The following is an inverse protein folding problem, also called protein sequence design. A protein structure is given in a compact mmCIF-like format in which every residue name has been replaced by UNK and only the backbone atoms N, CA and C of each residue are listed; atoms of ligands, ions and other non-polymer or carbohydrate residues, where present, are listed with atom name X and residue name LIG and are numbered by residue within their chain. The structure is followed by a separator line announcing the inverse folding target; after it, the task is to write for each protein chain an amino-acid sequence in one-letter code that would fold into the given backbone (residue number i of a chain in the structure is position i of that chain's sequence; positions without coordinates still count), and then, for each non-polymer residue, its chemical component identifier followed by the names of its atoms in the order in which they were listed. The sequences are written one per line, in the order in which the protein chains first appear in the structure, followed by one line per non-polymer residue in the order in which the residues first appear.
data_IF_264820033251
#
_entry.id   IF_264820033251
#
_cell.length_a   1.000
_cell.length_b   1.000
_cell.length_c   1.000
_cell.angle_alpha   90.00
_cell.angle_beta   90.00
_cell.angle_gamma   90.00
#
_symmetry.space_group_name_H-M   'P 1'
#
loop_
_entity.id
_entity.type
_entity.pdbx_description
1 polymer ?
#
# COMPACT_ATOMS: atom_id res chain seq x y z
N UNK A 1 -21.51 0.12 17.07
CA UNK A 1 -20.15 -0.50 16.61
C UNK A 1 -19.50 -1.47 17.54
N UNK A 2 -20.03 -1.33 19.27
CA UNK A 2 -19.46 -1.99 19.89
C UNK A 2 -20.07 -3.20 19.43
N UNK A 3 -21.48 -2.83 19.85
CA UNK A 3 -22.73 -4.05 19.53
C UNK A 3 -22.44 -4.86 18.30
N UNK A 4 -22.08 -4.65 17.16
CA UNK A 4 -21.36 -5.43 16.58
C UNK A 4 -19.81 -6.16 16.59
N UNK A 5 -19.48 -5.64 17.88
CA UNK A 5 -18.14 -6.66 18.07
C UNK A 5 -16.69 -6.07 17.53
N UNK A 6 -16.94 -4.60 16.85
CA UNK A 6 -16.07 -4.24 16.61
C UNK A 6 -15.46 -2.90 17.31
N UNK A 7 -13.98 -3.16 17.62
CA UNK A 7 -12.98 -2.49 18.60
C UNK A 7 -12.52 -1.79 17.58
N UNK A 8 -11.98 -0.28 18.60
CA UNK A 8 -11.07 0.92 17.48
C UNK A 8 -11.15 2.10 18.87
N UNK A 9 -9.71 2.99 18.29
CA UNK A 9 -10.08 4.55 18.77
C UNK A 9 -11.76 5.33 18.93
N UNK A 10 -12.12 6.13 19.56
CA UNK A 10 -13.22 6.82 19.57
C UNK A 10 -12.92 7.54 18.40
N UNK A 11 -13.97 8.11 17.61
CA UNK A 11 -14.11 9.07 17.32
C UNK A 11 -13.87 10.63 17.64
N UNK A 12 -13.44 10.88 17.29
CA UNK A 12 -12.88 12.83 16.86
C UNK A 12 -13.24 13.78 16.71
N UNK A 13 -14.80 14.31 16.33
CA UNK A 13 -15.13 15.48 15.88
C UNK A 13 -14.21 16.59 15.63
N UNK A 14 -14.28 17.27 14.06
CA UNK A 14 -14.59 16.84 13.19
C UNK A 14 -14.33 16.10 12.18
N UNK A 15 -12.76 15.86 12.51
CA UNK A 15 -11.42 15.26 11.67
C UNK A 15 -11.33 13.86 11.82
N UNK A 16 -11.97 12.84 12.72
CA UNK A 16 -12.03 11.35 12.99
C UNK A 16 -10.54 11.16 13.87
N UNK A 17 -10.08 10.20 13.43
CA UNK A 17 -8.39 10.30 13.52
C UNK A 17 -7.65 10.50 12.84
N UNK A 18 -8.11 11.09 11.63
CA UNK A 18 -7.01 11.61 10.51
C UNK A 18 -5.61 12.44 11.39
N UNK A 19 -5.82 13.27 12.03
CA UNK A 19 -4.78 13.99 13.25
C UNK A 19 -4.01 13.08 13.69
N UNK A 20 -4.56 12.41 14.46
CA UNK A 20 -3.96 11.45 15.42
C UNK A 20 -2.82 10.10 14.36
N UNK A 21 -3.11 9.76 12.94
CA UNK A 21 -3.14 9.07 12.25
C UNK A 21 -1.80 10.22 11.54
N UNK A 22 -1.76 10.99 10.94
CA UNK A 22 -0.96 11.94 10.93
C UNK A 22 0.36 12.23 11.97
N UNK A 23 -0.38 12.71 12.66
CA UNK A 23 1.39 12.18 13.93
C UNK A 23 1.61 11.51 14.03
N UNK A 24 1.50 10.13 14.17
CA UNK A 24 1.97 8.82 14.40
C UNK A 24 2.68 8.50 13.34
N UNK A 25 2.24 8.86 12.04
CA UNK A 25 3.55 8.58 11.13
C UNK A 25 4.39 9.81 10.47
N UNK A 26 3.97 10.63 11.03
CA UNK A 26 4.88 11.68 11.34
C UNK A 26 6.58 11.38 12.14
N UNK A 27 6.20 11.19 13.85
CA UNK A 27 6.52 10.41 14.62
C UNK A 27 7.78 8.91 14.13
N UNK A 28 7.20 8.26 13.70
CA UNK A 28 7.53 7.24 12.74
C UNK A 28 8.56 7.51 11.96
N UNK A 29 8.18 8.20 10.67
CA UNK A 29 9.11 8.59 9.92
C UNK A 29 10.97 9.58 10.47
N UNK A 30 10.39 10.27 11.41
CA UNK A 30 11.26 10.96 12.38
C UNK A 30 12.37 9.99 13.54
N UNK A 31 11.79 8.25 13.22
CA UNK A 31 13.03 7.70 14.21
C UNK A 31 13.88 7.17 13.49
N UNK A 32 14.95 7.24 13.72
CA UNK A 32 16.58 6.52 12.53
C UNK A 32 16.05 5.13 12.34
N UNK A 33 15.66 4.63 11.36
CA UNK A 33 15.56 3.61 10.92
C UNK A 33 16.48 2.28 11.27
N UNK A 34 17.73 2.56 11.55
CA UNK A 34 19.23 2.05 11.41
C UNK A 34 19.39 1.01 13.02
N UNK A 35 18.12 1.52 13.99
CA UNK A 35 18.20 1.01 15.51
C UNK A 35 17.32 -0.52 15.35
N UNK A 36 17.11 -1.05 13.89
CA UNK A 36 16.05 -2.48 14.19
C UNK A 36 16.33 -3.11 12.58
N UNK A 37 17.38 -3.71 12.25
CA UNK A 37 17.36 -4.53 11.26
C UNK A 37 16.31 -5.86 11.28
N UNK A 38 14.88 -5.19 11.98
CA UNK A 38 14.03 -6.43 12.66
C UNK A 38 12.96 -6.38 10.65
N UNK A 39 12.26 -7.75 10.62
CA UNK A 39 11.34 -7.80 9.47
C UNK A 39 9.99 -7.00 10.34
N UNK A 40 9.94 -7.12 10.96
CA UNK A 40 8.82 -5.81 11.99
C UNK A 40 8.69 -4.55 11.76
N UNK A 41 8.70 -4.49 10.84
CA UNK A 41 8.44 -3.33 9.76
C UNK A 41 7.28 -2.51 9.51
N UNK A 42 6.07 -2.91 10.44
CA UNK A 42 4.68 -2.64 10.37
C UNK A 42 4.47 -1.23 11.42
N UNK A 43 5.23 -1.29 12.72
CA UNK A 43 5.67 0.04 13.32
C UNK A 43 6.01 1.01 12.69
N UNK A 44 6.57 1.03 11.62
CA UNK A 44 7.33 2.10 10.57
C UNK A 44 6.22 2.06 9.62
N UNK A 45 5.23 1.91 8.92
CA UNK A 45 4.88 1.53 7.94
C UNK A 45 3.41 2.24 7.77
N UNK A 46 2.80 1.59 8.77
CA UNK A 46 1.38 1.80 9.53
C UNK A 46 1.50 1.64 10.59
N UNK A 47 2.05 2.85 11.65
CA UNK A 47 2.16 2.67 13.10
C UNK A 47 0.74 2.94 13.84
N UNK A 48 0.14 3.51 13.24
CA UNK A 48 -1.47 3.65 13.38
C UNK A 48 -1.70 2.20 13.55
N UNK A 49 -1.95 1.72 12.62
CA UNK A 49 -2.41 -0.14 12.89
C UNK A 49 -1.88 -0.84 14.13
N UNK A 50 -0.38 -1.09 13.83
CA UNK A 50 0.29 -1.22 14.77
C UNK A 50 -0.12 -1.14 16.27
N UNK A 51 -0.17 0.23 16.74
CA UNK A 51 -0.88 0.76 17.74
C UNK A 51 -2.60 0.12 18.36
N UNK A 52 -3.51 0.14 17.69
CA UNK A 52 -4.83 0.14 17.54
C UNK A 52 -4.08 -1.60 17.93
N UNK A 53 -4.16 -1.94 16.69
CA UNK A 53 -4.57 -3.85 17.21
C UNK A 53 -3.75 -4.25 18.42
N UNK A 54 -2.97 -3.75 19.02
CA UNK A 54 -2.15 -3.96 19.99
C UNK A 54 -3.26 -3.32 21.54
N UNK A 55 -3.40 -2.01 21.53
CA UNK A 55 -4.39 -1.37 22.32
C UNK A 55 -5.46 -1.87 22.86
N UNK A 56 -6.34 -2.27 21.66
CA UNK A 56 -7.79 -2.50 21.77
C UNK A 56 -8.36 -3.86 22.70
N UNK A 57 -7.02 -5.26 22.45
CA UNK A 57 -7.69 -6.32 23.21
C UNK A 57 -8.51 -6.85 22.08
N UNK A 58 -8.49 -6.34 20.49
CA UNK A 58 -9.49 -6.55 19.67
C UNK A 58 -9.50 -8.09 19.26
N UNK A 59 -9.94 -9.27 20.20
CA UNK A 59 -9.67 -10.79 19.74
C UNK A 59 -10.74 -10.73 18.46
N UNK A 60 -11.25 -10.26 17.98
CA UNK A 60 -12.16 -9.51 16.63
C UNK A 60 -11.08 -8.87 16.16
N UNK A 61 -10.00 -9.10 15.35
CA UNK A 61 -9.21 -8.12 14.33
C UNK A 61 -10.28 -7.21 13.65
N UNK A 62 -11.49 -6.97 13.85
CA UNK A 62 -11.13 -5.26 12.96
C UNK A 62 -11.38 -4.65 13.62
N UNK A 63 -10.26 -3.54 13.39
CA UNK A 63 -10.06 -1.89 13.81
C UNK A 63 -10.95 -0.47 13.17
N UNK A 64 -12.05 0.01 13.22
CA UNK A 64 -12.61 0.86 12.97
C UNK A 64 -11.66 2.16 12.90
N UNK A 65 -11.06 3.00 11.87
CA UNK A 65 -10.73 4.29 12.21
C UNK A 65 -11.98 5.04 11.08
N UNK A 66 -11.76 6.43 11.68
CA UNK A 66 -12.37 7.56 11.15
C UNK A 66 -11.70 8.36 10.66
N UNK A 67 -11.34 8.42 8.90
CA UNK A 67 -10.96 9.43 7.93
C UNK A 67 -11.55 10.65 7.65
N UNK A 68 -11.10 11.88 7.92
CA UNK A 68 -11.67 13.02 7.06
C UNK A 68 -11.76 12.77 5.74
N UNK A 69 -12.45 12.88 4.79
CA UNK A 69 -12.26 13.18 3.57
C UNK A 69 -11.81 14.42 2.88
N UNK A 70 -10.49 14.12 2.62
CA UNK A 70 -9.92 16.21 2.54
C UNK A 70 -10.37 16.86 1.26
N UNK A 71 -11.66 16.31 0.90
CA UNK A 71 -11.91 16.73 -0.93
C UNK A 71 -13.02 17.95 -0.78
N UNK A 72 -13.95 18.46 0.19
CA UNK A 72 -15.22 19.45 0.31
C UNK A 72 -15.04 19.88 1.74
N UNK A 73 -14.54 20.98 1.86
CA UNK A 73 -13.95 21.32 3.56
C UNK A 73 -15.93 21.81 4.12
N UNK A 74 -16.53 22.03 3.60
CA UNK A 74 -18.18 22.09 3.88
C UNK A 74 -18.79 20.52 4.15
N UNK A 75 -18.28 19.71 3.32
CA UNK A 75 -18.35 18.04 3.79
C UNK A 75 -17.71 17.16 4.16
N UNK A 76 -17.05 17.44 5.72
CA UNK A 76 -16.73 16.77 6.35
C UNK A 76 -17.41 15.36 6.70
N UNK A 77 -16.98 14.26 5.10
CA UNK A 77 -17.87 12.94 5.59
C UNK A 77 -16.34 12.02 6.46
N UNK A 78 -16.63 11.85 7.35
CA UNK A 78 -16.38 11.03 8.17
C UNK A 78 -16.58 9.70 7.99
N UNK A 79 -15.47 8.98 6.88
CA UNK A 79 -15.39 7.68 6.66
C UNK A 79 -15.11 6.65 7.17
N UNK A 80 -15.81 5.53 7.87
CA UNK A 80 -15.41 4.66 8.62
C UNK A 80 -14.15 3.80 7.63
N UNK A 81 -13.11 3.42 7.72
CA UNK A 81 -12.34 2.42 7.65
C UNK A 81 -12.26 1.38 8.66
N UNK A 82 -12.53 0.13 7.82
CA UNK A 82 -11.97 -0.80 8.67
C UNK A 82 -10.70 -2.35 8.29
N UNK A 83 -9.88 -1.69 8.91
CA UNK A 83 -8.61 -2.98 8.98
C UNK A 83 -8.82 -4.24 9.86
N UNK A 84 -8.20 -5.05 8.83
CA UNK A 84 -8.59 -6.48 9.07
C UNK A 84 -6.79 -6.71 8.97
N UNK A 85 -6.54 -7.85 10.32
CA UNK A 85 -5.39 -8.21 10.05
C UNK A 85 -5.32 -9.94 10.60
N UNK A 86 -6.52 -10.40 10.49
CA UNK A 86 -6.45 -12.00 10.74
C UNK A 86 -6.98 -12.86 9.22
N UNK A 87 -6.03 -13.57 9.49
CA UNK A 87 -6.19 -14.41 7.91
C UNK A 87 -7.42 -14.89 7.11
N UNK A 88 -8.08 -15.49 8.01
CA UNK A 88 -9.66 -15.96 7.76
C UNK A 88 -10.61 -15.29 7.32
N UNK A 89 -10.81 -13.96 7.80
CA UNK A 89 -11.44 -12.91 7.65
C UNK A 89 -10.42 -12.21 5.79
N UNK A 90 -9.24 -12.01 5.92
CA UNK A 90 -9.03 -11.61 4.72
C UNK A 90 -9.33 -12.48 3.59
N UNK A 91 -9.26 -14.05 3.78
CA UNK A 91 -9.29 -14.40 2.73
C UNK A 91 -11.06 -14.88 2.21
N UNK A 92 -11.44 -14.42 3.29
CA UNK A 92 -13.12 -14.34 2.82
C UNK A 92 -13.15 -12.75 1.95
N UNK A 93 -12.49 -11.86 2.50
CA UNK A 93 -12.77 -10.71 1.33
C UNK A 93 -12.40 -10.62 0.44
N UNK A 94 -10.87 -11.49 0.24
CA UNK A 94 -10.37 -11.33 -1.00
C UNK A 94 -10.86 -12.65 -1.92
N UNK A 95 -11.29 -13.39 -1.80
CA UNK A 95 -12.58 -14.30 -2.42
C UNK A 95 -13.39 -13.48 -2.90
N UNK A 96 -14.25 -13.04 -2.60
CA UNK A 96 -15.38 -11.85 -2.28
C UNK A 96 -16.55 -12.57 -3.78
N UNK A 97 -17.01 -13.83 -3.44
CA UNK A 97 -17.77 -14.39 -4.79
C UNK A 97 -18.91 -13.70 -4.46
N UNK A 98 -19.23 -13.37 -3.68
CA UNK A 98 -20.98 -12.38 -3.54
C UNK A 98 -20.48 -10.51 -4.00
N UNK A 99 -19.16 -10.07 -4.53
CA UNK A 99 -18.77 -8.89 -4.82
C UNK A 99 -19.02 -7.93 -4.05
N UNK A 100 -19.61 -8.08 -2.46
CA UNK A 100 -19.55 -7.08 -1.45
C UNK A 100 -18.58 -6.06 -1.27
N UNK A 101 -17.28 -6.60 -1.53
CA UNK A 101 -15.81 -5.51 -1.35
C UNK A 101 -15.19 -5.33 -2.72
N UNK A 102 -15.55 -4.22 -2.97
CA UNK A 102 -14.92 -2.99 -4.24
C UNK A 102 -14.25 -2.70 -3.86
N UNK A 103 -12.93 -2.67 -5.02
CA UNK A 103 -11.97 -1.73 -4.90
C UNK A 103 -12.02 -0.37 -4.89
N UNK A 104 -11.00 0.45 -3.68
CA UNK A 104 -11.09 1.60 -3.71
C UNK A 104 -10.82 2.41 -4.57
N UNK A 105 -11.77 3.15 -5.35
CA UNK A 105 -11.62 4.28 -6.59
C UNK A 105 -10.39 5.11 -6.40
N UNK A 106 -9.46 5.60 -6.77
CA UNK A 106 -8.42 6.89 -6.71
C UNK A 106 -9.26 8.48 -7.35
N UNK A 107 -9.19 9.14 -6.55
CA UNK A 107 -9.70 10.23 -6.82
C UNK A 107 -8.89 11.68 -6.78
N UNK A 108 -8.88 12.83 -7.40
CA UNK A 108 -8.03 13.65 -7.56
C UNK A 108 -7.11 13.60 -8.25
N UNK A 109 -6.18 13.80 -7.98
CA UNK A 109 -4.26 13.83 -8.15
C UNK A 109 -4.01 12.16 -8.41
N UNK A 110 -4.46 11.57 -7.84
CA UNK A 110 -4.36 9.78 -7.96
C UNK A 110 -5.17 9.32 -9.27
N UNK A 111 -6.27 9.60 -9.28
CA UNK A 111 -7.16 9.48 -10.65
C UNK A 111 -6.14 9.69 -11.84
N UNK A 112 -5.65 11.51 -11.87
CA UNK A 112 -5.23 11.75 -13.33
C UNK A 112 -3.99 10.95 -13.37
N UNK A 113 -3.14 10.13 -12.55
CA UNK A 113 -2.26 9.86 -12.84
C UNK A 113 -1.91 8.14 -13.01
N UNK A 114 -2.95 7.67 -12.12
CA UNK A 114 -3.51 6.17 -12.91
C UNK A 114 -4.42 5.85 -13.72
N UNK A 115 -4.87 6.91 -14.29
CA UNK A 115 -6.36 6.59 -15.13
C UNK A 115 -7.37 5.64 -14.61
N UNK A 116 -7.81 4.86 -16.16
CA UNK A 116 -8.30 4.22 -16.09
C UNK A 116 -7.81 2.26 -16.29
N UNK A 117 -6.71 2.31 -15.64
CA UNK A 117 -5.87 1.22 -16.04
C UNK A 117 -5.99 -0.09 -15.34
N UNK A 118 -5.61 -1.22 -15.22
CA UNK A 118 -5.75 -2.42 -14.72
C UNK A 118 -5.81 -2.58 -13.58
N UNK A 119 -5.31 -1.31 -12.30
CA UNK A 119 -5.23 -1.53 -10.59
C UNK A 119 -6.88 -1.14 -10.73
N UNK A 120 -6.75 0.18 -11.25
CA UNK A 120 -8.60 0.59 -11.11
C UNK A 120 -9.51 0.03 -11.66
N UNK A 121 -9.69 -0.84 -12.76
CA UNK A 121 -10.96 -1.01 -13.48
C UNK A 121 -11.51 -2.80 -12.50
N UNK A 122 -12.61 -2.91 -12.41
CA UNK A 122 -13.10 -3.65 -12.20
C UNK A 122 -14.47 -4.79 -13.34
N UNK A 123 -14.94 -5.33 -12.97
CA UNK A 123 -15.93 -6.23 -13.99
C UNK A 123 -15.60 -6.26 -14.78
N UNK A 124 -16.05 -6.63 -15.92
CA UNK A 124 -15.80 -7.36 -17.13
C UNK A 124 -14.79 -6.73 -18.09
N UNK A 125 -14.59 -5.38 -17.81
CA UNK A 125 -13.66 -4.22 -18.46
C UNK A 125 -12.22 -4.94 -18.07
N UNK A 126 -12.37 -4.77 -17.14
CA UNK A 126 -10.61 -5.65 -16.03
C UNK A 126 -10.67 -7.15 -16.17
N UNK A 127 -11.69 -7.92 -16.61
CA UNK A 127 -11.46 -9.27 -17.07
C UNK A 127 -10.88 -9.13 -18.13
N UNK A 128 -11.24 -8.54 -19.40
CA UNK A 128 -10.92 -8.41 -20.43
C UNK A 128 -9.02 -8.01 -20.82
N UNK A 129 -9.20 -6.87 -20.18
CA UNK A 129 -7.60 -6.25 -20.06
C UNK A 129 -6.74 -7.42 -19.17
N UNK A 130 -7.41 -7.90 -18.07
CA UNK A 130 -6.16 -8.49 -17.37
C UNK A 130 -5.72 -10.00 -18.22
N UNK A 131 -6.88 -10.50 -18.83
CA UNK A 131 -6.64 -11.51 -20.06
C UNK A 131 -5.45 -11.36 -20.68
N UNK A 132 -5.95 -9.94 -21.42
CA UNK A 132 -4.50 -9.54 -22.74
C UNK A 132 -3.29 -9.20 -22.26
N UNK A 133 -3.16 -8.59 -20.70
CA UNK A 133 -1.95 -8.22 -20.07
C UNK A 133 -1.29 -9.85 -19.36
N UNK A 134 -1.72 -10.56 -19.06
CA UNK A 134 -1.48 -11.81 -18.75
C UNK A 134 -0.35 -12.66 -19.75
N UNK A 135 -0.83 -12.46 -21.22
CA UNK A 135 0.26 -12.85 -22.14
C UNK A 135 1.44 -12.25 -21.91
N UNK A 136 1.72 -10.82 -21.91
CA UNK A 136 3.13 -10.29 -21.91
C UNK A 136 3.59 -10.63 -20.57
N UNK A 137 3.06 -11.20 -19.08
CA UNK A 137 3.41 -11.80 -18.09
C UNK A 137 3.45 -13.18 -17.54
N UNK A 138 3.52 -14.15 -18.67
CA UNK A 138 3.39 -15.26 -18.96
C UNK A 138 5.31 -15.88 -19.22
N UNK A 139 5.09 -16.86 -18.28
CA UNK A 139 6.75 -17.43 -18.08
C UNK A 139 7.62 -17.54 -19.03
N UNK A 140 7.25 -17.91 -20.31
CA UNK A 140 8.55 -18.33 -21.57
C UNK A 140 8.65 -16.47 -21.97
N UNK A 141 7.49 -15.65 -21.91
CA UNK A 141 7.80 -14.06 -22.20
C UNK A 141 8.24 -13.60 -20.82
N UNK A 142 8.24 -13.69 -19.92
CA UNK A 142 9.18 -13.12 -18.85
C UNK A 142 10.52 -14.16 -18.40
N UNK A 143 10.91 -14.88 -18.86
CA UNK A 143 11.83 -15.67 -19.91
C UNK A 143 12.92 -14.72 -20.51
N UNK A 144 12.15 -14.67 -21.35
CA UNK A 144 12.62 -14.11 -22.59
C UNK A 144 13.00 -12.36 -22.41
N UNK A 145 12.62 -12.20 -21.23
CA UNK A 145 12.93 -10.42 -20.90
C UNK A 145 13.71 -10.54 -19.61
N UNK A 146 14.65 -12.07 -19.43
CA UNK A 146 15.81 -11.85 -18.03
C UNK A 146 16.94 -11.09 -18.64
N UNK A 147 17.38 -11.61 -19.79
CA UNK A 147 19.03 -11.15 -20.47
C UNK A 147 18.35 -9.24 -20.21
N UNK A 148 17.63 -8.78 -20.60
CA UNK A 148 17.53 -7.53 -20.49
C UNK A 148 17.68 -6.68 -18.89
N UNK A 149 16.63 -7.65 -18.12
CA UNK A 149 16.49 -7.56 -16.54
C UNK A 149 18.51 -7.68 -16.37
N UNK A 150 19.09 -8.62 -16.60
CA UNK A 150 20.46 -9.00 -16.10
C UNK A 150 21.17 -8.17 -16.86
N UNK A 151 21.53 -7.08 -18.04
CA UNK A 151 21.86 -6.64 -18.87
C UNK A 151 21.86 -4.86 -17.83
N UNK A 152 20.56 -4.59 -17.40
CA UNK A 152 20.21 -3.63 -16.76
C UNK A 152 20.91 -3.31 -15.41
N UNK A 153 21.06 -4.61 -14.34
CA UNK A 153 21.56 -4.51 -13.00
C UNK A 153 23.31 -4.89 -13.36
N UNK A 154 23.90 -5.56 -14.71
CA UNK A 154 24.97 -5.08 -15.19
C UNK A 154 25.65 -3.75 -15.54
N UNK A 155 25.13 -2.88 -15.93
CA UNK A 155 24.89 -1.75 -16.15
C UNK A 155 24.97 -0.35 -14.89
N UNK A 156 23.64 -0.87 -13.88
CA UNK A 156 24.12 0.17 -12.52
C UNK A 156 25.30 -1.15 -11.84
N UNK A 157 25.97 -1.88 -11.53
CA UNK A 157 26.84 -2.29 -10.76
C UNK A 157 28.31 -1.61 -11.69
N UNK A 158 28.32 -1.62 -12.61
CA UNK A 158 29.65 -1.07 -13.41
C UNK A 158 29.60 0.36 -13.12
N UNK A 159 28.67 0.88 -12.91
CA UNK A 159 28.65 2.60 -12.65
C UNK A 159 28.87 2.61 -11.44
N UNK A 160 28.84 1.51 -10.07
CA UNK A 160 29.15 1.88 -8.78
C UNK A 160 29.99 1.42 -8.79
N UNK A 161 31.07 0.54 -9.38
CA UNK A 161 32.39 -0.15 -8.86
C UNK A 161 32.98 1.77 -9.14
N UNK A 162 32.58 2.13 -10.61
CA UNK A 162 33.05 3.55 -10.99
C UNK A 162 33.25 4.62 -9.86
N UNK A 163 32.26 4.41 -8.37
CA UNK A 163 31.80 5.52 -7.70
C UNK A 163 33.09 5.33 -6.84
N UNK A 164 34.33 4.50 -6.78
CA UNK A 164 35.82 4.59 -5.95
C UNK A 164 35.62 4.43 -4.32
N UNK A 165 34.28 3.82 -3.69
CA UNK A 165 33.68 3.71 -2.53
C UNK A 165 33.47 4.76 -1.90
N UNK A 166 32.49 5.78 -2.47
CA UNK A 166 31.72 6.73 -1.94
C UNK A 166 30.47 6.04 -1.45
N UNK A 167 29.66 6.59 -0.88
CA UNK A 167 28.34 6.23 -0.56
C UNK A 167 27.45 6.63 -1.00
N UNK A 168 26.36 5.15 -1.75
CA UNK A 168 25.80 5.60 -2.61
C UNK A 168 24.07 5.74 -1.90
N UNK A 169 22.94 6.53 -2.43
CA UNK A 169 22.19 6.49 -2.40
C UNK A 169 21.28 5.11 -3.02
N UNK A 170 21.10 4.20 -2.85
CA UNK A 170 20.16 2.93 -3.22
C UNK A 170 18.97 3.17 -3.48
N UNK A 171 18.23 3.55 -2.94
CA UNK A 171 16.91 3.84 -3.10
C UNK A 171 16.61 4.59 -4.64
N UNK A 172 17.47 5.25 -4.94
CA UNK A 172 17.17 6.33 -6.48
C UNK A 172 18.06 5.52 -7.38
N UNK A 173 19.29 4.58 -6.86
CA UNK A 173 19.56 3.74 -7.55
C UNK A 173 18.23 2.41 -8.34
N UNK A 174 17.52 2.26 -7.24
CA UNK A 174 16.77 1.42 -7.34
C UNK A 174 15.35 1.82 -8.57
N UNK A 175 14.53 2.34 -8.44
CA UNK A 175 13.92 3.45 -8.82
C UNK A 175 14.41 3.78 -10.50
N UNK A 176 15.69 3.99 -10.59
CA UNK A 176 16.32 4.07 -12.05
C UNK A 176 16.33 2.45 -12.57
N UNK A 177 17.10 1.58 -12.01
CA UNK A 177 16.65 -0.06 -12.21
C UNK A 177 15.30 -0.48 -12.24
N UNK A 178 14.88 -0.13 -11.86
CA UNK A 178 13.19 -0.39 -12.14
C UNK A 178 12.58 -0.11 -13.34
N UNK A 179 12.88 1.45 -13.58
CA UNK A 179 12.15 1.94 -14.88
C UNK A 179 12.92 1.14 -15.78
N UNK A 180 14.40 1.15 -15.67
CA UNK A 180 14.67 0.61 -16.99
C UNK A 180 14.39 -0.81 -17.51
N UNK A 181 13.94 -1.65 -16.49
CA UNK A 181 13.53 -2.68 -16.54
C UNK A 181 11.73 -3.07 -17.05
N UNK A 182 11.39 -2.11 -16.61
CA UNK A 182 9.76 -2.20 -16.89
C UNK A 182 9.57 -1.49 -18.25
N UNK A 183 10.45 -0.38 -18.98
CA UNK A 183 10.28 0.21 -20.50
C UNK A 183 10.60 -0.55 -21.32
#
# INVERSE_FOLDING_TARGET
MAAQGLKGPPYRFPHGNTKEILRMRKEAMGRPTSRHLSHDILPIIQPEIHTWVNTCDSVNFLTVCWLCGAEIPSLAWSSASTSCTEPEIIKEILNNKDKNFVKIKPRGFAKKLVGDGLVVLDGEKWVKLRKLANHAFHGEILKSSLPAVVDSVHMMLEKWEDHESKEIEVFEEFILLTLEVIS
#
